data_IF_441574890286
#
_entry.id   IF_441574890286
#
_cell.length_a   1.000
_cell.length_b   1.000
_cell.length_c   1.000
_cell.angle_alpha   90.00
_cell.angle_beta   90.00
_cell.angle_gamma   90.00
#
_symmetry.space_group_name_H-M   'P 1'
#
loop_
_entity.id
_entity.type
_entity.pdbx_description
1 polymer ?
#
# COMPACT_ATOMS: atom_id res chain seq x y z
N UNK A 1 3.11 22.07 14.67
CA UNK A 1 2.12 20.83 14.73
C UNK A 1 1.98 20.53 13.30
N UNK A 2 2.02 19.16 12.69
CA UNK A 2 1.91 18.64 11.32
C UNK A 2 0.70 19.02 10.84
N UNK A 3 0.25 19.88 10.01
CA UNK A 3 -0.93 20.16 9.65
C UNK A 3 -1.54 19.01 8.96
N UNK A 4 -2.77 18.83 9.21
CA UNK A 4 -3.31 17.56 9.19
C UNK A 4 -3.99 18.09 7.48
N UNK A 5 -3.91 16.83 6.90
CA UNK A 5 -3.78 17.10 5.23
C UNK A 5 -5.38 17.06 5.26
N UNK A 6 -5.75 18.44 4.26
CA UNK A 6 -7.46 18.60 3.87
C UNK A 6 -7.79 17.05 3.72
N UNK A 7 -9.42 16.94 4.01
CA UNK A 7 -9.75 15.71 3.50
C UNK A 7 -10.29 15.92 2.28
N UNK A 8 -10.28 16.86 1.53
CA UNK A 8 -10.68 17.06 0.17
C UNK A 8 -9.35 17.29 -0.77
N UNK A 9 -7.98 17.14 -0.20
CA UNK A 9 -7.16 16.26 -0.77
C UNK A 9 -6.78 14.81 -0.91
N UNK A 10 -7.22 14.31 0.33
CA UNK A 10 -7.30 13.04 0.39
C UNK A 10 -7.46 12.30 -0.39
N UNK A 11 -9.44 12.45 -0.47
CA UNK A 11 -10.37 12.09 -1.56
C UNK A 11 -9.75 12.23 -2.80
N UNK A 12 -8.78 13.01 -3.58
CA UNK A 12 -8.32 13.43 -4.61
C UNK A 12 -7.46 12.40 -5.37
N UNK A 13 -6.46 12.41 -4.15
CA UNK A 13 -5.37 11.69 -4.11
C UNK A 13 -6.15 9.78 -3.75
N UNK A 14 -7.31 9.68 -3.66
CA UNK A 14 -7.85 8.31 -3.37
C UNK A 14 -8.04 7.92 -5.22
N UNK A 15 -9.42 9.09 -5.47
CA UNK A 15 -9.91 9.03 -6.61
C UNK A 15 -9.22 9.30 -7.55
N UNK A 16 -7.67 9.81 -8.01
CA UNK A 16 -6.75 9.62 -8.96
C UNK A 16 -6.22 7.85 -8.64
N UNK A 17 -6.05 7.40 -7.90
CA UNK A 17 -5.61 5.65 -7.63
C UNK A 17 -6.58 5.07 -8.04
N UNK A 18 -7.70 5.01 -7.73
CA UNK A 18 -8.84 4.29 -8.41
C UNK A 18 -8.54 4.68 -10.00
N UNK A 19 -8.98 5.63 -10.32
CA UNK A 19 -8.84 5.65 -11.98
C UNK A 19 -7.61 4.78 -12.63
N UNK A 20 -6.66 4.80 -11.95
CA UNK A 20 -5.18 4.35 -12.17
C UNK A 20 -5.21 2.74 -12.30
N UNK A 21 -5.87 2.54 -11.29
CA UNK A 21 -6.23 1.13 -10.90
C UNK A 21 -7.55 0.38 -12.00
N UNK A 22 -8.90 1.43 -12.31
CA UNK A 22 -9.48 0.96 -13.40
C UNK A 22 -8.76 0.59 -14.71
N UNK A 23 -7.92 1.63 -15.22
CA UNK A 23 -6.87 1.90 -16.26
C UNK A 23 -6.29 0.38 -16.56
N UNK A 24 -5.86 -0.20 -15.37
CA UNK A 24 -4.95 -1.31 -15.72
C UNK A 24 -5.56 -2.35 -15.68
N UNK A 25 -6.64 -2.24 -14.97
CA UNK A 25 -8.25 -3.66 -14.65
C UNK A 25 -9.35 -2.70 -15.17
N UNK A 26 -9.71 -3.04 -16.16
CA UNK A 26 -11.21 -2.61 -16.65
C UNK A 26 -12.34 -3.14 -15.82
N UNK A 27 -12.05 -4.45 -15.83
CA UNK A 27 -13.35 -5.17 -15.22
C UNK A 27 -13.47 -4.77 -13.47
N UNK A 28 -12.63 -3.85 -13.09
CA UNK A 28 -13.08 -3.17 -11.70
C UNK A 28 -13.52 -2.11 -11.79
N UNK A 29 -14.02 -1.39 -13.14
CA UNK A 29 -14.94 -0.58 -13.11
C UNK A 29 -16.22 -0.33 -12.61
N UNK A 30 -16.97 -1.51 -12.45
CA UNK A 30 -18.47 -2.24 -11.88
C UNK A 30 -18.46 -1.26 -10.97
N UNK A 31 -19.40 -0.85 -10.55
CA UNK A 31 -20.00 0.28 -8.48
C UNK A 31 -19.32 -0.60 -7.68
N UNK A 32 -19.65 -2.32 -8.13
CA UNK A 32 -19.87 -3.10 -6.97
C UNK A 32 -18.44 -2.97 -6.42
N UNK A 33 -17.93 -3.10 -7.03
CA UNK A 33 -15.98 -2.77 -6.59
C UNK A 33 -15.39 -1.76 -5.96
N UNK A 34 -16.60 -0.42 -6.17
CA UNK A 34 -16.25 0.93 -5.83
C UNK A 34 -15.70 0.88 -4.37
N UNK A 35 -16.54 0.20 -3.19
CA UNK A 35 -15.88 0.20 -1.63
C UNK A 35 -14.76 -0.59 -1.54
N UNK A 36 -14.29 -1.52 -2.15
CA UNK A 36 -13.66 -2.61 -2.25
C UNK A 36 -12.03 -1.63 -2.78
N UNK A 37 -12.19 -1.10 -3.91
CA UNK A 37 -10.86 -0.38 -4.85
C UNK A 37 -10.79 0.86 -3.81
N UNK A 38 -11.68 2.03 -3.11
CA UNK A 38 -11.94 2.66 -1.90
C UNK A 38 -11.24 2.46 -1.11
N UNK A 39 -11.18 1.30 -0.62
CA UNK A 39 -10.03 0.81 0.53
C UNK A 39 -9.10 0.55 0.19
N UNK A 40 -8.55 -0.61 -0.90
CA UNK A 40 -7.67 -0.68 -1.62
C UNK A 40 -5.95 0.05 -1.53
N UNK A 41 -7.00 1.59 -2.19
CA UNK A 41 -6.45 2.73 -2.99
C UNK A 41 -5.91 3.41 -1.33
N UNK A 42 -6.68 3.36 -0.41
CA UNK A 42 -6.60 4.02 0.80
C UNK A 42 -5.40 3.42 1.81
N UNK A 43 -5.26 2.18 1.43
CA UNK A 43 -4.63 1.42 2.26
C UNK A 43 -2.82 1.67 1.73
N UNK A 44 -2.95 1.48 0.19
CA UNK A 44 -1.86 1.65 -0.80
C UNK A 44 -1.27 3.29 -0.23
N UNK A 45 -2.19 3.54 -0.39
CA UNK A 45 -1.92 5.39 0.30
C UNK A 45 -1.24 5.61 1.28
N UNK A 46 -1.51 4.91 2.79
CA UNK A 46 -0.84 5.17 4.22
C UNK A 46 0.34 4.29 3.98
N UNK A 47 0.39 2.81 3.28
CA UNK A 47 1.56 2.37 3.04
C UNK A 47 2.60 2.45 2.53
N UNK A 48 2.33 4.00 1.57
CA UNK A 48 3.54 4.62 0.39
C UNK A 48 4.41 5.63 1.59
N UNK A 49 3.04 6.47 2.05
CA UNK A 49 3.01 7.62 3.16
C UNK A 49 4.08 6.96 4.22
N UNK A 50 3.69 6.06 4.66
CA UNK A 50 4.36 5.46 5.94
C UNK A 50 5.86 4.66 5.81
N UNK A 51 5.98 4.25 4.52
CA UNK A 51 7.76 3.68 4.08
C UNK A 51 8.37 5.00 3.59
N UNK A 52 7.68 6.07 2.91
CA UNK A 52 8.57 6.88 2.97
C UNK A 52 9.10 7.51 4.23
N UNK A 53 8.37 7.95 5.12
CA UNK A 53 8.59 7.97 6.38
C UNK A 53 9.60 6.89 7.05
N UNK A 54 9.61 5.62 7.23
CA UNK A 54 10.45 4.57 7.87
C UNK A 54 11.76 5.25 6.84
N UNK A 55 11.70 5.34 5.81
CA UNK A 55 13.07 5.43 4.72
C UNK A 55 13.88 6.59 5.15
N UNK A 56 13.06 7.69 5.77
CA UNK A 56 13.68 9.00 6.10
C UNK A 56 14.39 8.88 7.57
N UNK A 57 13.86 7.95 8.58
CA UNK A 57 14.34 7.49 10.08
C UNK A 57 15.30 6.82 9.21
N UNK A 58 16.65 7.75 10.47
CA UNK A 58 17.86 6.65 10.65
C UNK A 58 17.67 5.66 11.35
N UNK A 59 18.44 3.89 10.78
CA UNK A 59 17.68 3.17 11.37
C UNK A 59 18.36 2.51 12.55
N UNK A 60 19.04 3.58 13.53
CA UNK A 60 19.15 3.85 14.61
C UNK A 60 18.61 4.14 15.74
N UNK A 61 17.58 2.91 15.71
CA UNK A 61 16.63 3.87 17.39
C UNK A 61 16.61 2.62 17.78
N UNK A 62 17.64 2.49 19.19
CA UNK A 62 17.84 1.80 20.11
C UNK A 62 16.74 0.69 20.58
N UNK A 63 15.66 1.91 20.88
CA UNK A 63 14.49 1.54 21.68
C UNK A 63 12.97 0.77 21.69
N UNK A 64 13.44 0.30 20.08
CA UNK A 64 12.16 -0.29 19.50
C UNK A 64 10.66 -0.20 19.17
N UNK A 65 10.83 1.27 19.23
CA UNK A 65 9.33 2.24 18.67
C UNK A 65 9.67 1.98 17.10
N UNK A 66 10.56 1.40 16.90
CA UNK A 66 11.16 1.39 14.91
C UNK A 66 10.22 0.10 15.02
N UNK A 67 10.85 -0.73 15.48
CA UNK A 67 10.09 -2.04 15.81
C UNK A 67 8.47 -2.26 15.72
N UNK A 68 7.56 -1.64 16.19
CA UNK A 68 6.63 -1.24 16.54
C UNK A 68 6.02 -0.61 15.03
N UNK A 69 6.48 -0.07 14.68
CA UNK A 69 6.31 1.19 13.71
C UNK A 69 6.33 0.36 12.26
N UNK A 70 7.78 -0.51 12.09
CA UNK A 70 7.59 -1.83 11.11
C UNK A 70 6.38 -2.86 10.74
N UNK A 71 6.16 -3.30 12.44
CA UNK A 71 5.04 -4.32 12.55
C UNK A 71 3.81 -3.65 11.73
N UNK A 72 3.33 -2.50 12.42
CA UNK A 72 2.42 -1.79 11.72
C UNK A 72 2.43 -1.34 10.60
N UNK A 73 3.38 -0.84 9.86
CA UNK A 73 3.67 -1.12 8.39
C UNK A 73 3.40 -2.19 7.64
N UNK A 74 4.23 -3.65 8.03
CA UNK A 74 3.58 -4.91 8.11
C UNK A 74 2.50 -5.13 7.74
N UNK A 75 1.98 -4.82 8.56
CA UNK A 75 0.23 -4.97 8.85
C UNK A 75 -0.84 -4.50 7.89
N UNK A 76 -0.25 -3.50 7.38
CA UNK A 76 -1.27 -2.35 6.34
C UNK A 76 -0.37 -2.98 4.83
N UNK A 77 0.69 -3.38 4.62
CA UNK A 77 1.47 -4.53 3.34
C UNK A 77 0.31 -6.09 3.31
N UNK A 78 0.27 -6.61 4.17
CA UNK A 78 -0.61 -7.51 4.44
C UNK A 78 -2.17 -7.68 4.02
N UNK A 79 -2.39 -6.32 4.82
CA UNK A 79 -4.16 -5.91 4.45
C UNK A 79 -3.99 -5.43 2.91
N UNK A 80 -2.83 -4.86 1.97
CA UNK A 80 -3.41 -4.38 0.52
C UNK A 80 -3.07 -5.56 0.18
N UNK A 81 -2.07 -6.73 -0.10
CA UNK A 81 -1.85 -7.45 -0.45
C UNK A 81 -3.54 -8.38 -0.55
N UNK A 82 -3.70 -8.95 0.29
CA UNK A 82 -5.56 -9.42 0.73
C UNK A 82 -6.28 -8.92 -0.30
N UNK A 83 -6.81 -7.36 -0.31
CA UNK A 83 -7.27 -7.18 -0.81
C UNK A 83 -7.30 -6.91 -2.53
N UNK A 84 -5.47 -6.85 -2.66
CA UNK A 84 -5.25 -6.80 -4.22
C UNK A 84 -5.53 -8.64 -4.83
N UNK A 85 -5.09 -9.24 -3.79
CA UNK A 85 -6.00 -10.89 -4.44
C UNK A 85 -7.54 -10.69 -4.38
N UNK A 86 -8.59 -10.03 -3.73
CA UNK A 86 -10.17 -9.95 -3.64
C UNK A 86 -10.45 -9.01 -4.67
N UNK A 87 -9.57 -8.26 -5.62
CA UNK A 87 -10.12 -7.33 -6.68
C UNK A 87 -9.38 -8.47 -7.79
N UNK A 88 -8.55 -8.96 -7.86
CA UNK A 88 -8.20 -10.13 -8.65
C UNK A 88 -7.31 -9.47 -9.43
N UNK A 89 -5.88 -8.38 -8.64
CA UNK A 89 -5.19 -7.67 -9.30
C UNK A 89 -4.14 -8.64 -9.42
N UNK A 90 -3.25 -8.95 -10.74
CA UNK A 90 -2.01 -10.00 -10.99
C UNK A 90 -1.21 -8.86 -10.36
N UNK A 91 0.23 -10.07 -10.30
CA UNK A 91 2.00 -9.24 -9.48
C UNK A 91 2.07 -8.09 -10.92
N UNK A 92 1.34 -8.46 -11.92
CA UNK A 92 1.85 -7.21 -13.50
C UNK A 92 0.78 -5.98 -13.23
N UNK A 93 -0.05 -6.48 -12.33
CA UNK A 93 -0.89 -4.90 -13.17
C UNK A 93 -0.51 -4.24 -11.21
N UNK A 94 -0.10 -5.00 -10.42
CA UNK A 94 0.47 -4.67 -9.05
C UNK A 94 1.61 -3.60 -9.35
N UNK A 95 2.69 -3.93 -10.45
CA UNK A 95 4.15 -3.47 -10.71
C UNK A 95 3.82 -2.51 -10.96
N UNK A 96 2.51 -2.44 -11.91
CA UNK A 96 2.43 -1.27 -13.04
C UNK A 96 1.53 -0.05 -12.36
N UNK A 97 0.92 -0.71 -11.45
CA UNK A 97 0.30 0.51 -10.44
C UNK A 97 1.54 1.14 -9.18
N UNK A 98 2.54 0.17 -9.13
CA UNK A 98 3.44 0.64 -8.76
C UNK A 98 4.54 1.99 -9.05
N UNK A 99 4.61 1.53 -10.43
CA UNK A 99 5.10 2.67 -11.42
C UNK A 99 4.25 3.83 -11.21
N UNK A 100 2.81 3.81 -11.79
CA UNK A 100 1.98 4.78 -12.55
C UNK A 100 2.15 5.86 -10.62
N UNK A 101 1.96 5.27 -9.88
CA UNK A 101 1.60 5.90 -8.48
C UNK A 101 2.86 6.70 -8.08
N UNK A 102 3.49 6.34 -8.59
CA UNK A 102 5.31 6.96 -8.24
C UNK A 102 5.59 5.81 -7.07
N UNK A 103 5.02 5.29 -6.91
CA UNK A 103 5.33 4.59 -5.69
C UNK A 103 6.40 3.02 -5.49
N UNK A 104 7.72 3.49 -4.74
CA UNK A 104 8.15 2.10 -4.90
C UNK A 104 7.39 0.65 -4.34
N UNK A 105 7.90 0.16 -5.09
CA UNK A 105 7.09 -1.10 -5.23
C UNK A 105 7.32 -1.44 -3.91
N UNK A 106 6.54 -1.52 -2.52
CA UNK A 106 6.00 -2.10 -1.33
C UNK A 106 5.36 -3.82 -1.63
N UNK A 107 4.91 -3.70 -2.94
CA UNK A 107 4.69 -4.76 -3.62
C UNK A 107 5.05 -5.41 -3.87
N UNK A 108 6.17 -6.14 -3.50
CA UNK A 108 7.03 -7.27 -3.62
C UNK A 108 5.83 -8.39 -2.64
N UNK A 109 5.12 -8.61 -3.21
CA UNK A 109 4.54 -10.34 -2.64
C UNK A 109 5.71 -11.33 -2.23
N UNK A 110 6.79 -11.36 -2.87
CA UNK A 110 7.85 -12.25 -2.80
C UNK A 110 8.44 -11.36 -1.16
N UNK A 111 8.89 -10.57 -0.83
CA UNK A 111 9.66 -9.97 -0.17
C UNK A 111 9.07 -10.36 0.77
N UNK A 112 7.52 -9.60 1.31
CA UNK A 112 6.64 -10.36 2.47
C UNK A 112 6.93 -11.87 2.56
N UNK A 113 6.92 -12.35 1.04
CA UNK A 113 6.84 -13.99 1.52
C UNK A 113 7.88 -14.57 2.17
N UNK A 114 9.26 -14.30 1.53
CA UNK A 114 10.46 -13.93 2.03
C UNK A 114 10.76 -13.82 3.69
N UNK A 115 10.11 -13.01 4.37
CA UNK A 115 10.20 -12.17 5.68
C UNK A 115 8.72 -13.15 6.53
N UNK A 116 7.86 -13.94 5.88
CA UNK A 116 7.14 -14.64 6.58
C UNK A 116 7.54 -16.13 6.63
N UNK A 117 8.19 -16.86 5.71
CA UNK A 117 9.15 -18.03 5.83
C UNK A 117 10.45 -17.68 6.12
N UNK A 118 10.91 -17.05 7.28
CA UNK A 118 12.31 -16.82 7.44
C UNK A 118 12.22 -17.19 8.93
N UNK A 119 10.85 -17.57 9.41
CA UNK A 119 11.43 -17.87 11.12
C UNK A 119 10.90 -19.80 11.11
N UNK A 120 12.33 -20.53 11.02
CA UNK A 120 12.05 -22.02 11.05
C UNK A 120 13.15 -22.86 10.71
N UNK A 121 14.01 -22.09 11.61
CA UNK A 121 15.30 -23.30 11.96
C UNK A 121 15.56 -22.65 13.64
#
# INVERSE_FOLDING_TARGET
>A
MPDKPDSAVIEREINHLIDEVIGLAPHLASPLFRPLLHSFCSVTRLVHKASAKVEQMDMLDVDGELRRSYDTLMRMVLTQSRLANELGLTPRSLRELAIAANAKPILDIQSIRMLTNGSGH
#
